data_IF_559455771079
#
_entry.id   IF_559455771079
#
_cell.length_a   1.000
_cell.length_b   1.000
_cell.length_c   1.000
_cell.angle_alpha   90.00
_cell.angle_beta   90.00
_cell.angle_gamma   90.00
#
_symmetry.space_group_name_H-M   'P 1'
#
loop_
_entity.id
_entity.type
_entity.pdbx_description
1 polymer ?
#
# COMPACT_ATOMS: atom_id res chain seq x y z
N UNK A 1 -7.24 -8.27 20.24
CA UNK A 1 -6.31 -7.69 19.49
C UNK A 1 -6.62 -7.52 18.14
N UNK A 2 -6.23 -6.13 17.61
CA UNK A 2 -6.78 -5.43 16.25
C UNK A 2 -6.51 -6.07 15.61
N UNK A 3 -6.58 -6.34 14.68
CA UNK A 3 -5.74 -7.02 13.34
C UNK A 3 -5.50 -5.51 12.58
N UNK A 4 -4.23 -5.64 13.07
CA UNK A 4 -3.42 -5.21 12.10
C UNK A 4 -3.01 -5.54 11.15
N UNK A 5 -3.97 -5.13 10.12
CA UNK A 5 -3.86 -5.52 8.65
C UNK A 5 -2.58 -5.67 8.06
N UNK A 6 -2.54 -6.61 7.25
CA UNK A 6 -2.25 -6.93 6.05
C UNK A 6 -0.77 -5.22 5.96
N UNK A 7 0.23 -5.71 6.21
CA UNK A 7 1.70 -4.98 5.55
C UNK A 7 1.08 -4.43 4.01
N UNK A 8 1.37 -3.47 3.77
CA UNK A 8 1.25 -2.83 1.90
C UNK A 8 2.48 -3.61 1.59
N UNK A 9 2.28 -3.93 0.13
CA UNK A 9 3.17 -4.56 -0.28
C UNK A 9 3.83 -3.17 -0.99
N UNK A 10 5.36 -3.80 -2.21
CA UNK A 10 5.83 -2.88 -3.22
C UNK A 10 4.30 -2.38 -4.10
N UNK A 11 3.90 -3.75 -4.52
CA UNK A 11 2.27 -3.66 -5.65
C UNK A 11 1.55 -3.07 -5.29
N UNK A 12 1.14 -2.77 -3.92
CA UNK A 12 0.42 -1.65 -3.68
C UNK A 12 1.17 -0.47 -3.70
N UNK A 13 2.06 0.17 -3.27
CA UNK A 13 2.79 1.30 -3.59
C UNK A 13 2.84 1.78 -4.79
N UNK A 14 3.04 0.69 -5.96
CA UNK A 14 3.36 0.85 -7.16
C UNK A 14 1.96 1.36 -7.88
N UNK A 15 0.83 0.11 -7.64
CA UNK A 15 -0.35 0.51 -7.71
C UNK A 15 -1.26 2.13 -7.12
N UNK A 16 -0.24 3.06 -6.52
CA UNK A 16 -0.89 3.97 -5.39
C UNK A 16 -0.65 5.32 -6.87
N UNK A 17 0.71 4.84 -7.85
CA UNK A 17 0.65 6.26 -8.61
C UNK A 17 -0.08 6.26 -9.39
N UNK A 18 -0.85 7.40 -9.97
CA UNK A 18 -1.66 7.46 -10.97
C UNK A 18 -1.14 7.04 -12.31
N UNK A 19 0.11 7.23 -12.82
CA UNK A 19 0.68 7.18 -13.77
C UNK A 19 1.01 5.38 -14.21
N UNK A 20 0.89 4.58 -13.11
CA UNK A 20 0.92 2.93 -13.21
C UNK A 20 0.15 2.48 -14.33
N UNK A 21 0.72 1.57 -14.98
CA UNK A 21 -0.06 0.93 -15.91
C UNK A 21 0.21 -0.52 -15.44
N UNK A 22 1.25 -1.18 -15.27
CA UNK A 22 1.39 -2.09 -14.54
C UNK A 22 2.83 -3.51 -15.03
N UNK A 23 3.17 -4.58 -14.47
CA UNK A 23 4.11 -5.40 -14.88
C UNK A 23 4.19 -6.42 -15.02
N UNK A 24 4.85 -7.29 -15.95
CA UNK A 24 4.99 -8.85 -16.01
C UNK A 24 6.02 -9.36 -14.54
N UNK A 25 5.56 -10.50 -14.20
CA UNK A 25 6.13 -11.13 -12.92
C UNK A 25 5.83 -10.65 -11.48
N UNK A 26 6.96 -11.05 -10.64
CA UNK A 26 6.58 -10.92 -9.21
C UNK A 26 7.43 -8.82 -9.15
N UNK A 27 6.66 -8.74 -7.42
CA UNK A 27 6.93 -7.28 -7.27
C UNK A 27 8.24 -7.23 -7.03
N UNK A 28 8.89 -6.10 -7.04
CA UNK A 28 10.49 -6.09 -7.38
C UNK A 28 10.79 -5.53 -5.50
N UNK A 29 11.85 -6.42 -5.05
CA UNK A 29 12.40 -6.27 -3.81
C UNK A 29 13.28 -5.43 -3.52
N UNK A 30 14.02 -5.27 -4.97
CA UNK A 30 15.62 -4.20 -4.70
C UNK A 30 15.51 -3.05 -5.67
N UNK A 31 16.56 -2.12 -5.85
CA UNK A 31 16.33 -1.24 -6.88
C UNK A 31 16.35 -1.97 -7.93
N UNK A 32 16.93 -2.75 -8.29
CA UNK A 32 17.83 -3.74 -9.76
C UNK A 32 16.49 -4.43 -10.17
N UNK A 33 15.93 -4.54 -9.38
CA UNK A 33 14.50 -5.69 -10.02
C UNK A 33 13.46 -4.33 -10.14
N UNK A 34 13.09 -3.44 -9.74
CA UNK A 34 12.33 -2.62 -10.22
C UNK A 34 12.60 -1.47 -11.91
N UNK A 35 14.01 -1.23 -11.74
CA UNK A 35 14.56 -0.74 -12.82
C UNK A 35 14.59 -2.12 -14.00
N UNK A 36 14.59 -3.23 -13.81
CA UNK A 36 14.57 -4.46 -15.25
C UNK A 36 13.02 -5.03 -15.15
N UNK A 37 11.76 -4.39 -14.25
CA UNK A 37 10.59 -4.69 -14.28
C UNK A 37 10.09 -4.46 -16.17
N UNK A 38 9.39 -5.67 -16.38
CA UNK A 38 8.39 -5.85 -18.00
C UNK A 38 7.29 -5.64 -17.84
N UNK A 39 7.32 -4.40 -18.95
CA UNK A 39 5.94 -4.08 -19.19
C UNK A 39 4.78 -5.00 -19.17
N UNK A 40 3.76 -4.70 -19.25
CA UNK A 40 2.40 -5.50 -19.48
C UNK A 40 2.62 -5.93 -21.03
N UNK A 41 2.03 -6.88 -21.58
CA UNK A 41 1.89 -7.55 -23.00
C UNK A 41 1.23 -6.19 -23.47
N UNK A 42 1.29 -5.79 -24.51
CA UNK A 42 0.95 -4.90 -25.51
C UNK A 42 0.81 -3.56 -24.91
N UNK A 43 1.91 -2.80 -23.58
CA UNK A 43 2.18 -2.00 -23.23
C UNK A 43 4.11 -1.89 -23.48
N UNK A 44 4.40 -1.10 -23.79
CA UNK A 44 5.98 -0.46 -23.87
C UNK A 44 6.63 -0.02 -22.30
N UNK A 45 5.68 0.27 -21.67
CA UNK A 45 5.90 0.88 -20.34
C UNK A 45 5.44 0.27 -19.00
N UNK A 46 6.11 0.75 -17.78
CA UNK A 46 5.66 -0.04 -16.52
C UNK A 46 4.38 1.74 -16.34
N UNK A 47 4.96 2.74 -16.23
CA UNK A 47 4.38 3.95 -16.20
C UNK A 47 4.26 4.73 -17.30
N UNK A 48 2.91 5.29 -17.07
CA UNK A 48 3.07 6.58 -18.34
C UNK A 48 3.69 7.97 -17.90
N UNK A 49 4.73 7.99 -19.27
CA UNK A 49 5.44 8.80 -18.64
C UNK A 49 6.63 8.84 -17.94
N UNK A 50 6.72 9.79 -16.50
CA UNK A 50 7.91 9.53 -15.90
C UNK A 50 7.77 8.57 -15.62
N UNK A 51 8.54 7.85 -15.06
CA UNK A 51 8.58 6.40 -13.95
C UNK A 51 9.31 7.29 -12.34
N UNK A 52 8.78 6.79 -11.37
CA UNK A 52 9.17 7.70 -10.49
C UNK A 52 10.44 6.42 -9.63
N UNK A 53 10.90 7.40 -8.85
CA UNK A 53 12.17 6.50 -8.66
C UNK A 53 12.54 5.86 -7.73
N UNK A 54 12.89 4.63 -7.19
CA UNK A 54 12.88 3.55 -6.39
C UNK A 54 12.43 4.24 -4.40
N UNK A 55 13.43 5.22 -4.46
CA UNK A 55 13.21 5.66 -2.92
C UNK A 55 11.87 6.90 -3.31
N UNK A 56 11.05 7.15 -4.52
CA UNK A 56 10.04 7.22 -4.09
C UNK A 56 8.71 6.17 -3.86
N UNK A 57 9.04 5.32 -4.63
CA UNK A 57 8.07 3.48 -4.14
C UNK A 57 8.38 3.39 -2.49
N UNK A 58 9.20 3.57 -2.05
CA UNK A 58 9.34 3.04 -0.52
C UNK A 58 8.85 3.75 0.26
N UNK A 59 8.83 5.85 0.24
CA UNK A 59 8.19 6.38 0.76
C UNK A 59 6.56 6.17 0.32
N UNK A 60 6.22 5.98 -0.83
CA UNK A 60 4.47 5.39 -0.87
C UNK A 60 4.24 4.46 -0.35
N UNK A 61 5.14 3.63 -0.25
CA UNK A 61 4.73 2.00 0.77
C UNK A 61 4.32 2.69 2.11
N UNK A 62 5.51 3.00 3.12
CA UNK A 62 5.64 3.47 3.97
C UNK A 62 4.15 4.77 4.68
N UNK A 63 4.38 5.89 3.68
CA UNK A 63 2.85 6.86 3.94
C UNK A 63 1.54 5.82 3.99
N UNK A 64 1.31 4.82 2.94
CA UNK A 64 0.16 3.78 2.77
C UNK A 64 -0.04 2.95 4.16
N UNK A 65 1.11 2.63 4.49
CA UNK A 65 0.99 1.65 6.00
C UNK A 65 0.49 2.96 7.10
N UNK A 66 1.32 4.14 7.44
CA UNK A 66 1.00 4.67 8.69
C UNK A 66 -0.37 5.71 8.04
N UNK A 67 -1.06 5.85 6.83
CA UNK A 67 -2.47 6.42 6.96
C UNK A 67 -3.49 5.10 7.02
N UNK A 68 -3.37 4.26 7.15
CA UNK A 68 -4.07 3.11 7.66
C UNK A 68 -4.18 2.88 8.65
N UNK A 69 -3.10 2.63 9.49
CA UNK A 69 -2.77 2.90 10.85
C UNK A 69 -3.66 4.05 11.86
N UNK A 70 -3.85 5.37 11.32
CA UNK A 70 -4.58 6.38 11.57
C UNK A 70 -5.85 6.19 11.42
N UNK A 71 -6.18 5.50 10.68
CA UNK A 71 -7.58 5.28 9.97
C UNK A 71 -8.12 4.12 11.64
N UNK A 72 -7.46 2.99 11.60
CA UNK A 72 -7.81 2.25 12.58
C UNK A 72 -7.68 2.89 13.80
N UNK A 73 -6.82 3.38 14.15
CA UNK A 73 -7.00 4.76 15.40
C UNK A 73 -8.21 5.46 16.03
N UNK A 74 -8.43 5.74 14.72
CA UNK A 74 -9.72 7.10 14.83
C UNK A 74 -10.84 6.38 14.97
N UNK A 75 -10.87 4.92 14.32
CA UNK A 75 -12.41 4.28 14.34
C UNK A 75 -12.15 3.23 15.76
N UNK A 76 -11.28 3.31 16.18
CA UNK A 76 -11.22 2.82 17.65
C UNK A 76 -11.53 3.96 18.69
N UNK A 77 -11.04 5.40 18.92
CA UNK A 77 -11.21 6.21 19.32
C UNK A 77 -12.96 6.58 19.49
N UNK A 78 -13.65 6.17 17.96
CA UNK A 78 -14.88 6.61 17.97
C UNK A 78 -15.54 5.49 18.72
N UNK A 79 -15.68 4.14 18.76
CA UNK A 79 -16.33 2.92 19.52
C UNK A 79 -15.99 3.45 20.92
N UNK A 80 -14.86 3.52 21.23
CA UNK A 80 -14.71 3.96 23.20
C UNK A 80 -15.69 4.78 23.14
N UNK A 81 -15.90 6.06 22.41
CA UNK A 81 -16.73 7.15 22.93
C UNK A 81 -17.86 6.66 22.92
N UNK A 82 -18.45 5.62 22.58
CA UNK A 82 -19.82 4.89 22.67
C UNK A 82 -20.05 4.20 23.45
N UNK A 83 -18.92 3.17 24.23
CA UNK A 83 -18.89 2.96 25.56
C UNK A 83 -18.91 1.23 25.07
N UNK A 84 -18.17 0.75 23.77
CA UNK A 84 -17.80 -0.27 23.51
C UNK A 84 -16.74 -0.85 23.62
N UNK A 85 -16.76 -2.01 24.37
CA UNK A 85 -15.02 -2.56 25.30
C UNK A 85 -14.35 -2.91 24.03
N UNK A 86 -13.27 -3.65 24.07
CA UNK A 86 -12.05 -3.80 22.94
C UNK A 86 -12.26 -4.87 22.42
N UNK A 87 -13.35 -5.79 22.97
CA UNK A 87 -13.66 -7.33 22.50
C UNK A 87 -14.88 -6.86 21.78
N UNK A 88 -15.53 -6.33 22.04
CA UNK A 88 -16.91 -5.37 21.27
C UNK A 88 -16.66 -4.70 19.87
N UNK A 89 -15.20 -4.35 20.07
CA UNK A 89 -14.66 -3.34 18.95
C UNK A 89 -14.11 -4.20 17.80
N UNK A 90 -13.13 -5.37 18.70
CA UNK A 90 -12.61 -6.30 17.63
C UNK A 90 -13.53 -7.04 16.61
N UNK A 91 -14.96 -7.83 17.20
CA UNK A 91 -15.99 -8.32 16.67
C UNK A 91 -16.49 -7.45 15.42
N UNK A 92 -16.61 -5.94 15.84
CA UNK A 92 -16.57 -5.37 14.33
C UNK A 92 -15.96 -5.15 13.45
N UNK A 93 -14.94 -5.65 13.54
CA UNK A 93 -14.11 -4.79 12.90
C UNK A 93 -13.26 -5.75 11.79
#
# INVERSE_FOLDING_TARGET
MYPLMNEYTIDDALASFDNFIGYQGEAPATMTEYENLKPLENHTEVFEGKKPEWVEVLSRKIELEMYKEKKINDKISAYKKLGLTDDEIDAIM
#
